data_IF_341245813258
#
_entry.id   IF_341245813258
#
_cell.length_a   1.000
_cell.length_b   1.000
_cell.length_c   1.000
_cell.angle_alpha   90.00
_cell.angle_beta   90.00
_cell.angle_gamma   90.00
#
_symmetry.space_group_name_H-M   'P 1'
#
loop_
_entity.id
_entity.type
_entity.pdbx_description
1 polymer ?
#
# COMPACT_ATOMS: atom_id res chain seq x y z
N UNK A 1 6.87 21.41 -14.88
CA UNK A 1 6.76 19.88 -14.18
C UNK A 1 6.34 19.02 -14.72
N UNK A 2 6.69 17.36 -14.32
CA UNK A 2 5.80 16.28 -14.64
C UNK A 2 4.57 16.25 -14.11
N UNK A 3 3.63 16.36 -14.64
CA UNK A 3 2.45 16.16 -13.88
C UNK A 3 2.31 14.53 -12.74
N UNK A 4 3.06 13.40 -13.44
CA UNK A 4 3.18 12.52 -12.37
C UNK A 4 4.69 12.56 -11.87
N UNK A 5 4.41 12.17 -10.36
CA UNK A 5 5.84 11.83 -9.17
C UNK A 5 6.27 10.13 -9.71
N UNK A 6 5.93 9.41 -10.39
CA UNK A 6 6.89 8.40 -10.88
C UNK A 6 8.08 8.57 -11.38
N UNK A 7 8.86 7.92 -11.45
CA UNK A 7 10.07 7.80 -11.98
C UNK A 7 10.00 6.72 -12.48
N UNK A 8 9.68 5.57 -12.26
CA UNK A 8 9.32 4.62 -12.63
C UNK A 8 8.07 4.17 -13.37
N UNK A 9 7.80 4.48 -14.65
CA UNK A 9 6.75 4.67 -15.74
C UNK A 9 6.15 3.87 -15.81
N UNK A 10 6.54 2.51 -15.65
CA UNK A 10 5.35 0.87 -15.86
C UNK A 10 4.65 0.66 -15.61
N UNK A 11 4.22 1.30 -14.39
CA UNK A 11 2.45 1.35 -14.16
C UNK A 11 2.07 1.94 -15.36
N UNK A 12 1.97 3.65 -15.32
CA UNK A 12 1.41 4.09 -16.48
C UNK A 12 1.72 3.95 -17.69
N UNK A 13 3.04 3.44 -18.11
CA UNK A 13 2.62 3.00 -19.80
C UNK A 13 1.89 1.80 -20.20
N UNK A 14 1.66 1.01 -18.84
CA UNK A 14 0.64 -0.40 -19.02
C UNK A 14 -0.72 0.05 -18.91
N UNK A 15 -1.29 1.15 -18.52
CA UNK A 15 -2.88 1.50 -18.42
C UNK A 15 -3.33 1.16 -19.62
N UNK A 16 -4.52 0.82 -19.59
CA UNK A 16 -5.54 0.95 -20.93
C UNK A 16 -5.17 2.16 -21.66
N UNK A 17 -5.26 2.38 -22.87
CA UNK A 17 -5.68 3.62 -23.93
C UNK A 17 -7.15 4.05 -23.29
N UNK A 18 -6.90 5.75 -23.30
CA UNK A 18 -7.66 6.49 -22.74
C UNK A 18 -9.05 6.14 -23.16
N UNK A 19 -9.21 5.74 -24.38
CA UNK A 19 -10.81 5.34 -25.07
C UNK A 19 -11.21 4.06 -24.28
N UNK A 20 -10.98 3.53 -23.36
CA UNK A 20 -11.42 2.38 -22.87
C UNK A 20 -11.53 2.56 -21.29
N UNK A 21 -11.03 3.81 -21.43
CA UNK A 21 -11.53 4.26 -19.52
C UNK A 21 -12.65 4.56 -19.39
N UNK A 22 -13.37 4.25 -18.33
CA UNK A 22 -15.14 4.19 -17.74
C UNK A 22 -14.77 6.33 -18.09
N UNK A 23 -16.11 6.54 -17.77
CA UNK A 23 -16.38 8.11 -17.76
C UNK A 23 -15.92 7.91 -16.41
N UNK A 24 -15.20 9.29 -15.65
CA UNK A 24 -14.73 9.49 -14.33
C UNK A 24 -15.81 10.58 -13.80
N UNK A 25 -16.77 10.05 -12.94
CA UNK A 25 -17.86 11.28 -12.72
C UNK A 25 -17.71 11.51 -11.52
N UNK A 26 -17.14 13.02 -11.24
CA UNK A 26 -16.35 13.31 -9.79
C UNK A 26 -17.78 15.06 -9.17
N UNK A 27 -18.66 14.49 -9.76
CA UNK A 27 -19.85 15.58 -9.63
C UNK A 27 -19.92 16.07 -7.78
N UNK A 28 -20.01 15.03 -7.10
CA UNK A 28 -20.12 15.18 -5.53
C UNK A 28 -19.17 15.77 -4.98
N UNK A 29 -19.11 16.83 -4.27
CA UNK A 29 -17.66 17.65 -3.49
C UNK A 29 -16.82 16.72 -2.96
N UNK A 30 -17.24 15.63 -2.33
CA UNK A 30 -16.59 14.43 -1.42
C UNK A 30 -15.73 13.60 -1.99
N UNK A 31 -15.85 13.61 -3.59
CA UNK A 31 -14.65 13.30 -4.15
C UNK A 31 -14.45 14.49 -5.23
N UNK A 32 -14.26 15.29 -5.00
CA UNK A 32 -13.29 16.34 -5.92
C UNK A 32 -11.89 16.73 -5.31
N UNK A 33 -11.00 15.41 -5.53
CA UNK A 33 -9.73 15.74 -5.51
C UNK A 33 -8.92 17.13 -6.00
N UNK A 34 -7.61 17.59 -5.44
CA UNK A 34 -6.52 18.12 -6.08
C UNK A 34 -6.00 17.15 -7.10
N UNK A 35 -5.51 18.09 -7.97
CA UNK A 35 -4.86 17.31 -9.11
C UNK A 35 -3.15 16.31 -8.11
N UNK A 36 -2.85 17.05 -7.02
CA UNK A 36 -1.69 16.79 -6.44
C UNK A 36 -2.41 15.67 -5.26
N UNK A 37 -2.04 14.59 -4.99
CA UNK A 37 -2.47 14.18 -3.22
C UNK A 37 -1.98 12.95 -3.56
N UNK A 38 -1.29 12.35 -1.88
CA UNK A 38 -1.15 11.11 -1.68
C UNK A 38 -2.26 10.99 -0.57
N UNK A 39 -2.52 9.33 -0.90
CA UNK A 39 -3.73 9.39 -0.04
C UNK A 39 -3.33 8.72 1.13
N UNK A 40 -1.99 8.01 1.31
CA UNK A 40 -1.44 7.77 3.02
C UNK A 40 -1.33 9.20 3.82
N UNK A 41 -0.82 10.37 2.87
CA UNK A 41 -0.82 11.52 3.66
C UNK A 41 -2.06 11.96 3.94
N UNK A 42 -2.90 11.76 3.17
CA UNK A 42 -4.72 12.11 3.70
C UNK A 42 -5.34 11.48 4.77
N UNK A 43 -5.28 10.27 4.37
CA UNK A 43 -5.88 9.30 5.62
C UNK A 43 -4.38 9.08 7.10
N UNK A 44 -3.48 9.66 6.51
CA UNK A 44 -3.03 9.36 7.96
C UNK A 44 -2.07 11.05 8.87
N UNK A 45 -1.27 11.92 7.50
CA UNK A 45 -0.80 12.87 8.21
C UNK A 45 -1.37 14.09 8.85
N UNK A 46 -2.19 13.99 7.39
CA UNK A 46 -3.91 14.87 8.02
C UNK A 46 -4.30 15.08 9.33
N UNK A 47 -4.58 13.48 9.63
CA UNK A 47 -5.03 13.64 11.18
C UNK A 47 -4.52 13.79 12.42
N UNK A 48 -3.14 13.59 12.12
CA UNK A 48 -2.57 13.84 12.71
C UNK A 48 -1.99 14.96 13.28
N UNK A 49 -1.92 16.15 11.73
CA UNK A 49 -1.77 17.47 11.99
C UNK A 49 -3.62 18.36 12.69
N UNK A 50 -3.84 17.93 12.15
CA UNK A 50 -5.83 18.07 12.92
C UNK A 50 -6.14 18.14 14.38
N UNK A 51 -4.79 17.10 15.02
CA UNK A 51 -4.23 17.14 16.55
C UNK A 51 -4.94 15.61 16.97
N UNK A 52 -5.14 14.40 16.09
CA UNK A 52 -5.99 13.54 16.59
C UNK A 52 -4.53 12.40 16.85
N UNK A 53 -3.51 12.94 16.66
CA UNK A 53 -2.08 12.07 16.88
C UNK A 53 -2.54 10.43 18.35
N UNK A 54 -2.62 11.53 19.36
CA UNK A 54 -3.25 10.83 20.44
C UNK A 54 -4.59 9.38 20.31
N UNK A 55 -5.01 9.53 19.33
CA UNK A 55 -6.43 9.13 18.92
C UNK A 55 -6.32 7.63 18.86
N UNK A 56 -6.37 6.61 18.88
CA UNK A 56 -6.58 4.90 18.49
C UNK A 56 -6.69 5.05 17.01
N UNK A 57 -6.00 3.87 16.16
CA UNK A 57 -5.85 4.22 14.82
C UNK A 57 -6.14 2.49 14.84
N UNK A 58 -5.47 1.96 15.03
CA UNK A 58 -5.27 0.18 15.26
C UNK A 58 -5.84 -0.55 16.63
N UNK A 59 -6.39 -1.24 16.68
CA UNK A 59 -6.42 -2.15 18.07
C UNK A 59 -6.29 -3.51 17.54
N UNK A 60 -5.13 -4.03 18.30
CA UNK A 60 -4.61 -5.95 17.61
C UNK A 60 -4.59 -6.68 19.40
N UNK A 61 -3.87 -7.28 19.43
CA UNK A 61 -4.44 -8.41 20.67
C UNK A 61 -2.93 -8.10 21.36
N UNK A 62 -1.57 -7.45 21.10
CA UNK A 62 -1.01 -7.09 21.99
C UNK A 62 -1.02 -4.99 22.30
N UNK A 63 -2.28 -4.79 22.13
CA UNK A 63 -3.01 -3.13 22.37
C UNK A 63 -3.48 -2.55 21.43
N UNK A 64 -2.73 -1.50 21.57
CA UNK A 64 -3.79 -0.35 20.76
C UNK A 64 -2.41 0.90 20.24
N UNK A 65 -2.64 0.97 18.49
CA UNK A 65 -1.48 1.94 18.49
C UNK A 65 -2.54 2.84 17.83
N UNK A 66 -1.76 4.29 18.39
CA UNK A 66 -2.01 5.68 18.03
C UNK A 66 -2.00 6.22 17.19
N UNK A 67 -2.90 7.37 15.78
CA UNK A 67 -2.21 7.51 14.59
C UNK A 67 -0.56 8.43 14.90
N UNK A 68 0.04 9.07 16.04
CA UNK A 68 1.20 9.43 16.35
C UNK A 68 2.02 8.32 16.09
N UNK A 69 2.29 7.11 16.99
CA UNK A 69 2.41 6.25 16.23
C UNK A 69 3.01 5.29 15.51
N UNK A 70 1.53 5.19 14.98
CA UNK A 70 1.40 4.66 13.36
C UNK A 70 2.28 5.75 12.32
N UNK A 71 2.34 7.00 12.20
CA UNK A 71 2.62 7.93 11.21
C UNK A 71 4.55 7.52 11.38
N UNK A 72 4.68 7.76 12.95
CA UNK A 72 6.22 7.50 12.98
C UNK A 72 6.84 6.07 12.40
N UNK A 73 5.92 4.79 12.52
CA UNK A 73 6.50 3.76 12.19
C UNK A 73 6.73 3.46 10.50
N UNK A 74 5.24 4.40 9.78
CA UNK A 74 5.37 4.84 8.76
C UNK A 74 6.37 5.48 8.05
N UNK A 75 6.83 6.06 8.71
CA UNK A 75 7.71 7.42 8.52
C UNK A 75 9.49 6.59 7.87
N UNK A 76 9.69 5.46 9.36
CA UNK A 76 10.57 5.48 9.47
C UNK A 76 10.56 3.94 8.40
N UNK A 77 9.70 3.11 7.88
CA UNK A 77 9.76 2.39 7.03
C UNK A 77 9.92 3.02 5.71
N UNK A 78 9.35 3.79 5.41
CA UNK A 78 9.14 5.06 4.08
C UNK A 78 11.02 5.12 4.27
N UNK A 79 11.88 5.76 5.07
CA UNK A 79 12.98 5.87 5.01
C UNK A 79 13.57 4.56 4.81
N UNK A 80 13.26 3.10 5.05
CA UNK A 80 13.97 1.94 4.84
C UNK A 80 13.88 1.77 3.31
N UNK A 81 12.90 2.29 3.00
CA UNK A 81 11.99 2.15 1.20
C UNK A 81 13.37 2.76 0.72
N UNK A 82 13.08 4.39 0.72
CA UNK A 82 14.08 4.86 -0.17
C UNK A 82 15.30 4.92 -0.13
N UNK A 83 15.63 5.01 1.27
CA UNK A 83 17.23 5.12 1.53
C UNK A 83 17.75 3.86 1.87
N UNK A 84 17.74 2.59 2.66
CA UNK A 84 18.14 1.59 2.18
C UNK A 84 18.25 0.41 1.03
N UNK A 85 16.92 0.61 0.53
CA UNK A 85 16.58 -0.63 -0.32
C UNK A 85 16.41 0.44 -1.99
N UNK A 86 16.74 1.93 -1.76
CA UNK A 86 17.36 2.94 -3.08
C UNK A 86 15.98 3.11 -4.44
N UNK A 87 15.01 2.69 -3.62
CA UNK A 87 13.33 2.28 -4.32
C UNK A 87 12.84 3.91 -4.21
N UNK A 88 12.37 4.07 -5.75
CA UNK A 88 11.97 5.40 -6.11
C UNK A 88 10.43 5.14 -6.73
N UNK A 89 10.21 6.41 -6.83
CA UNK A 89 8.51 6.57 -7.20
C UNK A 89 8.08 5.68 -8.07
N UNK A 90 6.85 5.41 -7.91
CA UNK A 90 7.13 4.00 -9.26
C UNK A 90 7.04 2.63 -9.05
N UNK A 91 8.16 2.84 -8.35
CA UNK A 91 8.36 1.04 -8.00
C UNK A 91 7.73 0.69 -7.59
N UNK A 92 7.11 -1.03 -7.81
CA UNK A 92 5.97 -1.83 -7.48
C UNK A 92 6.72 -2.84 -6.28
N UNK A 93 6.10 -2.76 -4.77
CA UNK A 93 6.36 -3.49 -3.62
C UNK A 93 5.19 -4.83 -3.37
N UNK A 94 5.76 -6.05 -3.25
CA UNK A 94 4.69 -6.62 -3.09
C UNK A 94 5.02 -6.77 -1.46
N UNK A 95 3.86 -7.20 -0.98
CA UNK A 95 3.33 -7.10 0.27
C UNK A 95 2.64 -8.13 0.64
N UNK A 96 3.28 -9.38 1.12
CA UNK A 96 3.10 -10.60 1.56
C UNK A 96 3.02 -10.74 3.13
N UNK A 97 1.99 -10.61 3.87
CA UNK A 97 1.50 -11.52 5.26
C UNK A 97 -0.24 -11.19 5.02
N UNK A 98 0.36 -11.80 6.58
CA UNK A 98 -1.31 -12.04 7.08
C UNK A 98 -1.82 -10.70 7.62
N UNK A 99 -3.34 -10.27 7.77
CA UNK A 99 -3.79 -9.31 7.93
C UNK A 99 -3.18 -8.73 9.85
N UNK A 100 -2.56 -8.33 10.01
CA UNK A 100 -1.51 -7.24 11.29
C UNK A 100 -1.22 -5.70 10.88
N UNK A 101 -0.96 -5.31 12.44
CA UNK A 101 -0.82 -3.88 12.45
C UNK A 101 0.18 -3.00 11.61
N UNK A 102 1.82 -4.12 11.43
CA UNK A 102 2.94 -4.20 10.87
C UNK A 102 2.37 -4.51 9.30
N UNK A 103 1.49 -5.30 8.53
CA UNK A 103 1.43 -5.27 7.09
C UNK A 103 0.33 -3.74 7.02
N UNK A 104 -0.46 -3.40 7.30
CA UNK A 104 -1.24 -1.91 7.57
C UNK A 104 -0.20 -0.63 7.36
N UNK A 105 0.94 -1.12 8.06
CA UNK A 105 1.88 0.13 8.70
C UNK A 105 3.03 -0.29 7.18
N UNK A 106 3.60 -0.84 6.94
CA UNK A 106 3.73 -1.28 5.60
C UNK A 106 3.19 -1.09 4.02
N UNK A 107 1.80 -0.99 4.45
CA UNK A 107 1.18 -0.45 2.85
C UNK A 107 1.07 0.79 3.56
N UNK A 108 0.73 1.86 4.19
CA UNK A 108 0.89 3.08 4.27
C UNK A 108 2.68 4.03 3.67
N UNK A 109 3.53 3.28 4.72
CA UNK A 109 4.89 3.31 4.27
C UNK A 109 5.44 3.41 2.69
N UNK A 110 4.63 2.33 1.70
CA UNK A 110 4.51 2.20 0.34
C UNK A 110 4.02 3.13 -0.65
N UNK A 111 3.16 3.44 -0.03
CA UNK A 111 1.97 4.81 -0.37
C UNK A 111 2.47 6.04 -0.44
N UNK A 112 3.05 6.35 1.14
CA UNK A 112 3.51 7.35 1.57
C UNK A 112 4.56 7.26 0.43
N UNK A 113 5.87 6.85 0.24
CA UNK A 113 7.01 6.76 -0.49
C UNK A 113 6.72 6.99 -1.97
N UNK A 114 5.42 7.50 -2.66
CA UNK A 114 5.01 7.37 -3.84
C UNK A 114 5.36 5.73 -4.85
N UNK A 115 5.69 4.85 -3.84
CA UNK A 115 5.41 3.52 -4.23
C UNK A 115 4.11 2.90 -4.77
N UNK A 116 4.21 1.73 -5.65
CA UNK A 116 3.26 1.07 -5.91
C UNK A 116 2.96 -0.69 -5.07
N UNK A 117 2.02 -0.68 -4.19
CA UNK A 117 1.31 -1.69 -3.19
C UNK A 117 1.14 -2.88 -4.26
N UNK A 118 1.74 -4.25 -4.59
CA UNK A 118 0.91 -5.21 -4.97
C UNK A 118 0.43 -6.40 -3.80
N UNK A 119 -0.43 -6.24 -3.37
CA UNK A 119 -0.96 -6.78 -2.25
C UNK A 119 -1.08 -8.15 -2.69
N UNK A 120 -0.56 -9.69 -2.15
CA UNK A 120 -0.96 -11.06 -1.94
C UNK A 120 -1.08 -11.44 -1.04
N UNK A 121 -1.81 -12.62 -1.01
CA UNK A 121 -2.26 -13.59 -0.02
C UNK A 121 -1.25 -14.47 0.28
N UNK A 122 -1.33 -14.21 1.85
CA UNK A 122 -0.32 -15.26 2.40
C UNK A 122 -0.35 -16.67 1.97
N UNK A 123 -1.73 -17.38 2.32
CA UNK A 123 -1.67 -18.99 1.26
C UNK A 123 -1.07 -19.17 -0.44
N UNK A 124 -0.84 -17.90 -1.06
CA UNK A 124 -0.25 -17.47 -2.57
C UNK A 124 1.42 -18.37 -2.23
N UNK A 125 1.13 -19.58 -3.31
CA UNK A 125 2.71 -20.56 -3.09
C UNK A 125 3.62 -19.80 -4.65
N UNK A 126 5.02 -20.67 -4.76
CA UNK A 126 5.51 -20.11 -5.90
C UNK A 126 5.11 -19.80 -6.83
N UNK A 127 3.82 -20.52 -7.65
CA UNK A 127 3.68 -20.44 -9.30
C UNK A 127 2.93 -19.07 -9.55
N UNK A 128 2.25 -19.03 -7.93
CA UNK A 128 1.03 -17.80 -8.29
C UNK A 128 1.70 -16.43 -7.87
N UNK A 129 2.71 -16.33 -6.87
CA UNK A 129 3.59 -15.55 -7.25
C UNK A 129 4.71 -15.36 -7.90
N UNK A 130 4.93 -16.17 -8.91
CA UNK A 130 5.61 -15.68 -10.21
C UNK A 130 4.54 -15.08 -11.02
N UNK A 131 3.55 -15.81 -11.26
CA UNK A 131 2.48 -15.19 -12.25
C UNK A 131 1.90 -13.65 -11.61
N UNK A 132 2.08 -12.78 -10.51
CA UNK A 132 1.93 -11.50 -10.01
C UNK A 132 3.23 -11.21 -10.12
N UNK A 133 4.77 -11.20 -9.84
CA UNK A 133 5.52 -10.70 -9.78
C UNK A 133 5.94 -10.70 -11.12
N UNK A 134 6.16 -11.00 -11.92
CA UNK A 134 6.29 -10.87 -13.55
C UNK A 134 5.26 -9.91 -14.26
N UNK A 135 3.75 -10.55 -13.69
CA UNK A 135 2.93 -9.35 -14.50
C UNK A 135 3.20 -7.84 -14.13
N UNK A 136 3.19 -7.69 -12.58
CA UNK A 136 3.78 -6.34 -12.11
C UNK A 136 4.94 -5.84 -12.21
N UNK A 137 5.79 -6.54 -12.77
CA UNK A 137 7.42 -6.30 -12.72
C UNK A 137 8.06 -6.34 -11.30
N UNK A 138 7.31 -6.93 -10.30
CA UNK A 138 7.93 -6.45 -8.78
C UNK A 138 8.97 -6.11 -8.90
N UNK A 139 9.56 -5.08 -8.24
CA UNK A 139 11.07 -4.81 -7.95
C UNK A 139 11.23 -5.00 -6.66
N UNK A 140 10.95 -4.67 -5.48
CA UNK A 140 11.08 -5.09 -3.77
C UNK A 140 10.04 -5.79 -3.11
N UNK A 141 10.23 -6.72 -2.36
CA UNK A 141 8.95 -7.36 -1.44
C UNK A 141 9.43 -6.84 -0.10
N UNK A 142 8.12 -7.02 0.83
CA UNK A 142 7.74 -6.74 2.04
C UNK A 142 7.05 -7.99 2.58
N UNK A 143 8.06 -8.48 3.24
CA UNK A 143 7.46 -10.20 3.44
C UNK A 143 7.46 -10.55 4.65
N UNK A 144 6.29 -11.08 5.05
CA UNK A 144 6.32 -11.62 6.80
C UNK A 144 7.38 -13.16 6.89
N UNK A 145 8.10 -13.05 7.48
CA UNK A 145 9.30 -13.49 7.73
C UNK A 145 8.90 -15.36 8.10
N UNK A 146 7.56 -15.63 8.49
CA UNK A 146 6.87 -17.09 8.33
C UNK A 146 6.96 -17.46 6.81
N UNK A 147 6.69 -16.27 5.73
CA UNK A 147 6.43 -16.57 4.93
C UNK A 147 7.71 -17.00 3.71
N UNK A 148 8.82 -16.99 4.15
CA UNK A 148 9.77 -16.69 3.06
C UNK A 148 9.73 -17.83 2.01
N UNK A 149 9.96 -18.98 2.30
CA UNK A 149 10.16 -20.10 1.64
C UNK A 149 9.66 -19.83 0.41
N UNK A 150 8.19 -19.89 -0.04
CA UNK A 150 7.52 -19.48 -1.34
C UNK A 150 8.15 -18.47 -2.18
N UNK A 151 8.16 -17.36 -1.50
CA UNK A 151 8.61 -16.05 -2.11
C UNK A 151 9.85 -16.18 -2.10
N UNK A 152 10.88 -16.82 -2.06
CA UNK A 152 12.33 -16.91 -2.07
C UNK A 152 12.33 -18.41 -3.44
N UNK A 153 11.21 -19.07 -3.43
CA UNK A 153 11.77 -20.02 -5.17
C UNK A 153 11.01 -18.88 -6.16
N UNK A 154 9.93 -18.54 -5.84
CA UNK A 154 9.54 -17.36 -6.51
C UNK A 154 10.59 -16.60 -7.38
N UNK A 155 11.31 -15.95 -6.68
CA UNK A 155 12.28 -14.80 -7.01
C UNK A 155 12.85 -15.50 -7.35
N UNK A 156 13.63 -16.50 -7.53
CA UNK A 156 15.00 -17.28 -8.42
C UNK A 156 14.30 -17.64 -9.69
N UNK A 157 13.00 -16.92 -10.48
CA UNK A 157 11.92 -17.21 -11.26
C UNK A 157 11.94 -15.84 -12.13
N UNK A 158 12.10 -14.70 -11.24
CA UNK A 158 11.53 -13.12 -11.29
C UNK A 158 12.49 -12.21 -11.09
N UNK A 159 13.33 -12.24 -12.31
CA UNK A 159 14.12 -11.19 -11.97
C UNK A 159 14.18 -10.04 -11.89
N UNK A 160 13.00 -9.44 -12.12
CA UNK A 160 12.21 -8.23 -11.67
C UNK A 160 12.63 -7.95 -10.28
N UNK A 161 12.51 -8.43 -9.20
CA UNK A 161 12.24 -8.83 -8.00
C UNK A 161 13.76 -9.06 -7.01
N UNK A 162 13.92 -7.60 -6.78
CA UNK A 162 15.92 -7.60 -6.52
C UNK A 162 16.08 -7.58 -5.27
N UNK A 163 14.82 -6.87 -4.07
CA UNK A 163 15.46 -7.38 -2.74
C UNK A 163 14.01 -7.87 -2.70
N UNK A 164 14.58 -8.73 -1.01
CA UNK A 164 13.38 -8.63 -0.33
C UNK A 164 13.73 -8.34 1.49
N UNK A 165 12.49 -7.57 1.60
CA UNK A 165 13.08 -7.19 3.59
C UNK A 165 11.63 -7.94 4.05
N UNK A 166 12.30 -8.52 5.50
CA UNK A 166 11.08 -9.58 6.11
C UNK A 166 11.07 -8.33 7.22
N UNK A 167 9.72 -8.61 7.93
CA UNK A 167 8.98 -7.87 9.18
C UNK A 167 8.96 -9.38 9.86
N UNK A 168 8.52 -9.43 11.14
CA UNK A 168 8.28 -9.86 11.99
C UNK A 168 9.49 -10.90 11.95
N UNK A 169 10.61 -10.35 11.63
CA UNK A 169 11.93 -11.02 11.98
C UNK A 169 12.97 -10.73 12.95
N UNK A 170 13.12 -11.13 13.69
CA UNK A 170 14.23 -10.77 15.05
C UNK A 170 15.54 -10.58 14.62
N UNK A 171 16.32 -10.82 13.70
CA UNK A 171 17.14 -10.47 13.18
C UNK A 171 17.76 -8.87 13.00
N UNK A 172 19.21 -8.69 12.79
CA UNK A 172 19.22 -7.12 13.00
C UNK A 172 18.70 -6.38 11.86
N UNK A 173 19.00 -7.41 10.56
CA UNK A 173 18.37 -6.88 9.16
C UNK A 173 16.84 -6.85 8.75
N UNK A 174 16.11 -7.37 9.73
CA UNK A 174 15.21 -7.15 9.33
C UNK A 174 14.43 -5.57 10.00
N UNK A 175 13.28 -5.73 9.19
CA UNK A 175 12.61 -4.77 8.49
C UNK A 175 12.27 -3.54 9.81
N UNK A 176 11.74 -4.30 11.26
CA UNK A 176 11.50 -3.35 12.12
C UNK A 176 13.00 -2.90 13.14
N UNK A 177 13.80 -3.99 12.73
CA UNK A 177 15.15 -3.34 13.40
C UNK A 177 16.05 -2.04 12.25
N UNK A 178 15.77 -2.39 11.37
CA UNK A 178 16.28 -1.14 10.33
C UNK A 178 15.46 -0.02 10.53
N UNK A 179 13.81 0.12 10.33
CA UNK A 179 12.84 1.05 10.83
C UNK A 179 13.23 2.34 12.14
N UNK A 180 13.74 1.18 13.59
CA UNK A 180 14.23 1.91 14.45
C UNK A 180 14.83 2.51 14.45
N UNK A 181 15.97 2.04 13.54
CA UNK A 181 17.39 3.48 13.29
C UNK A 181 16.90 4.52 12.71
N UNK A 182 15.78 4.83 12.30
CA UNK A 182 15.34 6.09 11.52
C UNK A 182 15.13 6.79 12.07
N UNK A 183 14.86 7.89 11.57
CA UNK A 183 14.63 9.30 12.66
C UNK A 183 12.90 8.99 12.53
N UNK A 184 12.10 9.13 11.67
CA UNK A 184 10.85 9.03 11.40
C UNK A 184 10.28 10.43 11.22
N UNK A 185 10.92 10.89 10.66
CA UNK A 185 10.72 12.31 9.78
C UNK A 185 10.64 11.84 8.56
N UNK A 186 9.39 11.73 7.52
CA UNK A 186 9.79 11.46 6.34
C UNK A 186 8.38 12.23 5.58
N UNK A 187 8.95 13.51 4.79
CA UNK A 187 7.67 13.58 3.95
C UNK A 187 7.17 12.88 2.90
N UNK A 188 5.78 12.93 2.56
CA UNK A 188 5.09 12.46 1.44
C UNK A 188 5.55 12.98 0.09
N UNK A 189 5.90 11.96 -0.45
CA UNK A 189 5.98 11.68 -1.97
C UNK A 189 4.48 13.33 -2.54
N UNK A 190 5.15 13.76 -3.38
CA UNK A 190 3.85 14.53 -4.14
C UNK A 190 3.50 14.22 -5.20
N UNK A 191 2.50 12.90 -5.01
CA UNK A 191 2.02 12.42 -6.20
C UNK A 191 0.86 12.80 -7.11
N UNK A 192 0.96 12.76 -8.27
CA UNK A 192 -0.62 12.89 -8.97
C UNK A 192 -1.83 11.99 -8.37
N UNK A 193 -3.01 12.71 -8.78
CA UNK A 193 -4.33 12.27 -7.94
C UNK A 193 -4.55 10.83 -8.70
N UNK A 194 -4.28 10.65 -9.93
CA UNK A 194 -3.87 9.29 -11.11
C UNK A 194 -2.68 8.92 -10.94
N UNK A 195 -1.65 9.30 -9.93
CA UNK A 195 -0.67 7.94 -9.97
C UNK A 195 -1.21 6.69 -9.39
N UNK A 196 -0.87 5.70 -10.56
CA UNK A 196 -1.15 4.18 -10.00
C UNK A 196 -0.51 3.87 -8.32
N UNK A 197 -1.46 3.83 -7.27
CA UNK A 197 -0.52 3.49 -6.22
C UNK A 197 -1.03 1.86 -5.55
N UNK A 198 -2.12 1.28 -6.38
CA UNK A 198 -2.42 -0.17 -5.58
C UNK A 198 -2.43 -0.91 -7.02
N UNK A 199 -1.80 -2.17 -7.31
CA UNK A 199 -2.01 -3.01 -7.87
C UNK A 199 -3.03 -4.79 -7.55
N UNK A 200 -3.96 -4.51 -7.34
CA UNK A 200 -4.29 -5.48 -6.58
C UNK A 200 -5.04 -6.79 -7.73
N UNK A 201 -4.57 -7.90 -7.54
CA UNK A 201 -4.55 -8.89 -8.61
C UNK A 201 -6.20 -9.74 -8.07
N UNK A 202 -6.80 -10.00 -9.55
CA UNK A 202 -8.48 -11.37 -9.30
C UNK A 202 -7.99 -12.37 -9.86
N UNK A 203 -8.42 -13.32 -9.24
CA UNK A 203 -8.66 -14.79 -9.85
C UNK A 203 -8.43 -14.93 -11.18
N UNK A 204 -9.08 -14.18 -12.15
CA UNK A 204 -9.59 -13.94 -13.33
C UNK A 204 -10.07 -15.48 -13.84
N UNK A 205 -11.40 -15.15 -14.76
CA UNK A 205 -12.35 -15.46 -15.42
C UNK A 205 -11.62 -17.05 -16.10
N UNK A 206 -10.61 -16.51 -16.52
CA UNK A 206 -9.54 -17.15 -17.77
C UNK A 206 -8.25 -17.86 -17.48
N UNK A 207 -8.28 -18.30 -15.93
CA UNK A 207 -7.06 -18.81 -14.99
C UNK A 207 -6.02 -17.94 -14.79
N UNK A 208 -5.59 -16.69 -15.78
CA UNK A 208 -4.43 -16.23 -15.68
C UNK A 208 -4.86 -14.72 -14.70
N UNK A 209 -4.00 -14.53 -13.64
CA UNK A 209 -4.24 -13.27 -12.60
C UNK A 209 -4.45 -11.91 -13.85
N UNK A 210 -5.36 -10.99 -13.60
CA UNK A 210 -5.40 -10.13 -13.90
C UNK A 210 -4.96 -8.95 -12.92
N UNK A 211 -4.09 -7.90 -12.77
CA UNK A 211 -3.85 -6.76 -12.04
C UNK A 211 -4.78 -5.66 -12.67
N UNK A 212 -5.51 -5.16 -11.01
CA UNK A 212 -6.35 -3.69 -11.79
C UNK A 212 -5.89 -2.77 -11.10
N UNK A 213 -5.76 -1.64 -11.26
CA UNK A 213 -4.67 -0.80 -11.42
C UNK A 213 -5.57 0.20 -10.87
N UNK A 214 -5.27 1.22 -9.57
CA UNK A 214 -6.21 2.17 -8.68
C UNK A 214 -4.88 3.08 -9.18
N UNK A 215 -5.75 4.42 -8.64
CA UNK A 215 -5.38 5.99 -8.34
C UNK A 215 -4.97 5.88 -6.49
N UNK A 216 -4.61 7.03 -6.52
CA UNK A 216 -4.64 7.48 -5.52
C UNK A 216 -5.91 8.22 -4.95
N UNK A 217 -6.58 8.96 -5.97
CA UNK A 217 -7.80 9.41 -5.65
C UNK A 217 -9.01 8.28 -4.93
N UNK A 218 -8.92 6.90 -5.87
CA UNK A 218 -9.63 5.57 -5.85
C UNK A 218 -9.04 5.62 -4.72
N UNK A 219 -8.40 5.48 -4.26
CA UNK A 219 -8.37 4.88 -2.52
C UNK A 219 -9.52 5.88 -1.43
N UNK A 220 -9.53 7.19 -1.98
CA UNK A 220 -9.48 8.14 -1.53
C UNK A 220 -11.58 8.21 -1.37
N UNK A 221 -12.14 7.79 -2.40
CA UNK A 221 -13.09 7.78 -3.09
C UNK A 221 -13.69 6.44 -2.21
N UNK A 222 -12.95 5.59 -2.05
CA UNK A 222 -13.53 4.35 -1.12
C UNK A 222 -13.86 5.09 0.16
N UNK A 223 -13.16 5.67 0.72
CA UNK A 223 -12.93 6.39 2.48
C UNK A 223 -14.00 7.26 2.48
N UNK A 224 -14.57 7.87 1.46
CA UNK A 224 -14.73 9.23 1.29
C UNK A 224 -16.76 8.99 1.29
N UNK A 225 -17.21 8.38 0.31
CA UNK A 225 -18.40 7.37 -0.36
C UNK A 225 -19.45 6.79 1.29
N UNK A 226 -18.60 5.23 0.66
CA UNK A 226 -19.34 4.04 1.18
C UNK A 226 -19.03 4.90 2.95
N UNK A 227 -18.67 4.69 3.85
CA UNK A 227 -18.15 4.93 5.05
C UNK A 227 -19.29 6.09 5.26
N UNK A 228 -18.95 7.00 4.43
CA UNK A 228 -19.82 8.15 5.62
C UNK A 228 -21.04 8.24 4.78
N UNK A 229 -21.55 8.08 3.57
CA UNK A 229 -23.07 8.19 2.86
C UNK A 229 -23.80 7.03 3.16
N UNK A 230 -23.39 5.58 3.48
CA UNK A 230 -24.17 4.46 3.18
C UNK A 230 -24.06 4.11 4.96
N UNK A 231 -22.77 4.06 5.64
CA UNK A 231 -22.48 3.36 6.68
C UNK A 231 -23.12 4.49 7.76
N UNK A 232 -22.47 5.43 7.83
CA UNK A 232 -23.12 6.57 8.25
C UNK A 232 -21.79 6.93 9.33
N UNK A 233 -20.69 6.23 9.31
CA UNK A 233 -19.48 6.26 10.61
C UNK A 233 -19.09 7.24 10.93
N UNK A 234 -18.92 7.23 12.56
CA UNK A 234 -18.15 8.62 13.23
C UNK A 234 -16.67 8.13 13.10
N UNK A 235 -16.20 9.38 14.01
CA UNK A 235 -14.52 9.09 14.24
C UNK A 235 -14.30 8.08 15.52
N UNK A 236 -15.59 8.06 16.28
CA UNK A 236 -15.81 7.57 16.92
C UNK A 236 -16.20 5.63 17.10
N UNK A 237 -16.33 5.28 16.01
CA UNK A 237 -16.68 3.80 15.14
C UNK A 237 -15.54 3.37 15.45
N UNK A 238 -15.44 1.91 15.43
CA UNK A 238 -14.27 1.03 15.58
C UNK A 238 -14.54 -0.07 14.20
N UNK A 239 -13.76 0.24 12.86
CA UNK A 239 -14.31 -1.04 12.31
C UNK A 239 -13.44 -2.48 12.54
N UNK A 240 -13.91 -3.43 12.18
CA UNK A 240 -13.54 -4.95 11.87
C UNK A 240 -13.57 -5.27 10.82
N UNK A 241 -12.69 -5.93 10.30
CA UNK A 241 -13.02 -6.99 9.05
C UNK A 241 -12.06 -7.92 9.01
N UNK A 242 -12.86 -9.11 8.55
CA UNK A 242 -11.77 -10.26 8.31
C UNK A 242 -11.42 -10.83 6.63
N UNK A 243 -11.89 -10.16 5.71
CA UNK A 243 -11.81 -10.19 4.45
C UNK A 243 -9.92 -9.91 4.52
N UNK A 244 -8.88 -10.38 3.78
CA UNK A 244 -7.49 -10.18 3.55
C UNK A 244 -7.10 -8.87 3.19
N UNK A 245 -6.75 -8.00 3.91
CA UNK A 245 -5.91 -6.74 3.21
C UNK A 245 -5.44 -6.70 1.63
N UNK A 246 -4.94 -7.80 1.85
CA UNK A 246 -4.41 -8.65 -0.24
C UNK A 246 -5.52 -8.18 -0.73
N UNK A 247 -6.68 -8.02 -0.82
CA UNK A 247 -7.70 -7.63 -1.42
C UNK A 247 -8.20 -6.37 -0.90
N UNK A 248 -8.71 -5.96 -2.31
CA UNK A 248 -9.45 -4.48 -2.67
C UNK A 248 -10.86 -4.58 -1.33
N UNK A 249 -11.37 -5.47 -1.11
CA UNK A 249 -12.47 -5.74 -0.49
C UNK A 249 -12.38 -5.51 1.05
N UNK A 250 -11.01 -6.19 1.29
CA UNK A 250 -10.70 -6.36 2.92
C UNK A 250 -10.10 -4.95 3.14
N UNK A 251 -8.87 -4.23 1.88
CA UNK A 251 -8.23 -3.29 2.22
C UNK A 251 -9.49 -1.59 2.13
N UNK A 252 -10.06 -1.24 1.12
CA UNK A 252 -11.34 -0.83 1.09
C UNK A 252 -12.58 -1.19 2.53
N UNK A 253 -12.53 -1.94 3.33
CA UNK A 253 -13.46 -1.94 4.84
C UNK A 253 -12.63 -1.57 5.70
N UNK A 254 -11.49 -1.22 5.86
CA UNK A 254 -10.37 -1.02 7.11
C UNK A 254 -9.71 0.31 7.16
N UNK A 255 -9.79 1.07 5.69
CA UNK A 255 -9.26 1.99 5.86
C UNK A 255 -10.09 3.66 6.09
#
# INVERSE_FOLDING_TARGET
MSYTAHVDTFARDNLPPRDQWPEMIFEIPEVQYPERINCGAELLDKHVQKGWGNRPVIHNYTGVISYAEMLKQVNQIAQVLTEDMGLVPGNRVLLRGANSAIMAICWFAVVKAGLIAVTTMAMLREKELVDVMEKAQVNAALCDKALDTELLAAQERCPSLKQIMYFNDASSDGLEARAGGKSGEFEAIDTAADDVVLIAFTSGTTGKPKGTMHFHRDVLTICDCFPKSIVQMTPDDISIGTPPLAFTFGLGGIL
#
